data_IF_369506563417
#
_entry.id   IF_369506563417
#
_cell.length_a   1.000
_cell.length_b   1.000
_cell.length_c   1.000
_cell.angle_alpha   90.00
_cell.angle_beta   90.00
_cell.angle_gamma   90.00
#
_symmetry.space_group_name_H-M   'P 1'
#
loop_
_entity.id
_entity.type
_entity.pdbx_description
1 polymer ?
#
# COMPACT_ATOMS: atom_id res chain seq x y z
N UNK A 1 8.37 -0.79 2.56
CA UNK A 1 9.19 -1.97 2.49
C UNK A 1 9.07 -2.86 3.62
N UNK A 2 9.59 -4.01 3.85
CA UNK A 2 9.43 -4.50 4.79
C UNK A 2 11.39 -4.32 5.16
N UNK A 3 11.09 -3.74 6.40
CA UNK A 3 12.42 -3.77 7.29
C UNK A 3 13.57 -5.10 7.59
N UNK A 4 13.15 -6.21 7.52
CA UNK A 4 13.96 -7.47 7.63
C UNK A 4 12.88 -8.30 6.47
N UNK A 5 13.78 -9.26 6.09
CA UNK A 5 13.70 -10.05 5.38
C UNK A 5 14.21 -11.79 5.42
N UNK A 6 13.70 -12.66 5.81
CA UNK A 6 13.97 -14.24 6.48
C UNK A 6 14.90 -14.76 4.81
N UNK A 7 15.73 -15.04 5.36
CA UNK A 7 16.80 -15.60 4.10
C UNK A 7 16.49 -17.05 4.62
N UNK A 8 16.77 -17.52 5.18
CA UNK A 8 16.83 -18.75 6.21
C UNK A 8 15.80 -19.29 6.54
N UNK A 9 15.16 -20.68 6.33
CA UNK A 9 14.09 -21.49 7.34
C UNK A 9 14.89 -22.86 7.70
N UNK A 10 14.69 -23.13 8.95
CA UNK A 10 14.70 -24.34 9.06
C UNK A 10 13.80 -25.53 8.16
N UNK A 11 13.79 -26.97 8.55
CA UNK A 11 13.23 -27.78 8.11
C UNK A 11 11.68 -27.83 8.68
N UNK A 12 11.57 -27.34 9.99
CA UNK A 12 10.59 -27.25 10.87
C UNK A 12 9.73 -26.29 10.37
N UNK A 13 10.37 -25.20 9.90
CA UNK A 13 9.53 -23.82 9.17
C UNK A 13 10.07 -22.59 10.28
N UNK A 14 11.12 -22.88 10.65
CA UNK A 14 11.79 -21.83 11.98
C UNK A 14 12.40 -21.00 11.14
N UNK A 15 12.01 -19.41 11.16
CA UNK A 15 13.30 -18.57 10.42
C UNK A 15 14.91 -18.61 11.53
N UNK A 16 15.82 -19.00 10.77
CA UNK A 16 17.19 -18.61 11.03
C UNK A 16 18.21 -17.84 10.60
N UNK A 17 18.28 -17.42 9.32
CA UNK A 17 19.11 -15.94 9.17
C UNK A 17 18.08 -14.69 8.69
N UNK A 18 17.94 -14.00 9.26
CA UNK A 18 17.55 -12.30 8.59
C UNK A 18 18.29 -11.45 7.96
N UNK A 19 17.67 -10.65 6.73
CA UNK A 19 18.52 -10.21 6.40
C UNK A 19 17.81 -8.00 6.56
N UNK A 20 18.64 -7.40 7.19
CA UNK A 20 17.79 -6.07 6.98
C UNK A 20 18.18 -5.13 5.98
N UNK A 21 17.12 -4.93 5.26
CA UNK A 21 16.76 -4.09 3.89
C UNK A 21 17.51 -2.48 4.15
N UNK A 22 17.29 -2.28 5.03
CA UNK A 22 17.69 -0.57 5.14
C UNK A 22 19.29 -0.47 5.18
N UNK A 23 19.90 -1.47 6.07
CA UNK A 23 20.97 -1.49 6.05
C UNK A 23 22.23 -2.46 5.46
N UNK A 24 21.40 -3.67 5.06
CA UNK A 24 22.22 -4.69 3.62
C UNK A 24 22.84 -5.77 4.63
N UNK A 25 22.34 -5.73 6.33
CA UNK A 25 22.96 -6.57 7.20
C UNK A 25 22.30 -7.87 7.52
N UNK A 26 23.09 -9.45 6.70
CA UNK A 26 22.50 -10.49 7.44
C UNK A 26 23.08 -10.37 8.40
N UNK A 27 21.92 -10.89 9.30
CA UNK A 27 22.06 -11.54 10.63
C UNK A 27 21.49 -13.18 10.78
N UNK A 28 21.87 -13.62 12.10
CA UNK A 28 21.09 -14.96 12.53
C UNK A 28 20.20 -14.41 13.25
N UNK A 29 19.25 -15.57 13.78
CA UNK A 29 18.68 -15.46 14.75
C UNK A 29 18.75 -15.02 16.63
N UNK A 30 19.85 -15.49 16.67
CA UNK A 30 20.25 -14.86 17.85
C UNK A 30 20.80 -13.19 18.12
N UNK A 31 21.60 -13.32 16.65
CA UNK A 31 22.22 -11.93 16.72
C UNK A 31 20.54 -10.61 16.75
N UNK A 32 19.65 -11.12 15.72
CA UNK A 32 18.52 -10.49 15.76
C UNK A 32 17.98 -9.95 16.61
N UNK A 33 17.46 -10.69 17.67
CA UNK A 33 16.95 -10.93 18.90
C UNK A 33 18.12 -10.17 19.93
N UNK A 34 19.43 -10.31 20.07
CA UNK A 34 20.53 -9.05 20.92
C UNK A 34 19.70 -7.78 20.91
N UNK A 35 19.96 -7.44 19.08
CA UNK A 35 18.86 -6.59 18.76
C UNK A 35 17.77 -5.57 19.39
N UNK A 36 16.69 -6.64 19.03
CA UNK A 36 15.32 -6.37 19.81
C UNK A 36 15.76 -5.87 20.87
N UNK A 37 16.40 -6.69 21.66
CA UNK A 37 16.68 -6.86 23.17
C UNK A 37 17.12 -5.15 22.88
N UNK A 38 18.23 -4.90 22.70
CA UNK A 38 18.37 -3.47 22.79
C UNK A 38 17.70 -2.35 22.12
N UNK A 39 16.50 -2.25 21.33
CA UNK A 39 15.85 -1.63 21.24
C UNK A 39 15.89 -0.87 19.65
N UNK A 40 16.93 -1.55 19.17
CA UNK A 40 17.33 -1.56 17.58
C UNK A 40 16.43 -1.26 16.73
N UNK A 41 15.14 -2.31 16.94
CA UNK A 41 14.08 -2.92 16.38
C UNK A 41 12.73 -2.85 16.76
N UNK A 42 12.42 -1.40 17.09
CA UNK A 42 10.97 -0.99 17.92
C UNK A 42 9.50 -1.79 17.17
N UNK A 43 9.92 -2.25 16.18
CA UNK A 43 8.67 -2.54 15.53
C UNK A 43 8.26 -4.63 15.60
N UNK A 44 9.10 -4.77 16.45
CA UNK A 44 10.01 -6.05 16.89
C UNK A 44 9.61 -6.72 18.53
N UNK A 45 9.26 -7.49 18.65
CA UNK A 45 9.31 -8.17 20.10
C UNK A 45 9.71 -9.46 19.98
N UNK A 46 9.91 -10.21 21.00
CA UNK A 46 10.86 -11.67 21.46
C UNK A 46 9.48 -12.26 22.62
N UNK A 47 9.06 -13.22 21.84
CA UNK A 47 8.39 -14.15 22.12
C UNK A 47 9.11 -15.76 22.77
N UNK A 48 8.78 -16.02 23.57
CA UNK A 48 9.32 -16.98 24.51
C UNK A 48 8.52 -18.24 24.47
N UNK A 49 9.03 -19.44 23.36
CA UNK A 49 7.89 -20.38 22.87
C UNK A 49 9.23 -21.53 23.29
N UNK A 50 8.73 -22.54 24.48
CA UNK A 50 9.22 -23.61 24.52
C UNK A 50 10.77 -23.33 25.23
N UNK A 51 11.03 -22.03 25.98
CA UNK A 51 12.47 -21.85 26.56
C UNK A 51 13.44 -21.38 24.95
N UNK A 52 12.59 -20.81 24.02
CA UNK A 52 13.87 -20.42 22.96
C UNK A 52 13.00 -18.92 22.78
N UNK A 53 13.67 -17.55 23.24
CA UNK A 53 13.79 -16.73 22.37
C UNK A 53 13.37 -16.66 20.70
N UNK A 54 12.04 -16.04 20.22
CA UNK A 54 11.79 -15.96 19.09
C UNK A 54 11.22 -14.40 18.86
N UNK A 55 12.06 -13.97 17.52
CA UNK A 55 11.75 -12.86 17.23
C UNK A 55 10.42 -12.97 16.47
N UNK A 56 9.86 -11.48 16.57
CA UNK A 56 8.13 -12.07 16.17
C UNK A 56 7.99 -10.32 15.56
N UNK A 57 7.09 -9.78 14.72
CA UNK A 57 6.96 -9.06 14.60
C UNK A 57 5.49 -8.31 15.68
N UNK A 58 5.97 -6.93 16.08
CA UNK A 58 4.73 -6.45 16.99
C UNK A 58 3.20 -6.63 15.91
N UNK A 59 1.95 -7.03 16.28
CA UNK A 59 1.20 -6.99 15.68
C UNK A 59 0.55 -5.61 16.10
N UNK A 60 0.98 -4.50 15.31
CA UNK A 60 0.74 -3.33 14.43
C UNK A 60 -0.89 -3.34 14.07
N UNK A 61 -1.65 -2.43 13.77
CA UNK A 61 -2.91 -2.20 13.17
C UNK A 61 -2.81 -1.95 11.78
N UNK A 62 -1.60 -2.40 11.08
CA UNK A 62 -0.86 -3.12 9.67
C UNK A 62 -0.98 -4.61 9.58
N UNK A 63 -1.69 -5.23 8.70
CA UNK A 63 -1.89 -6.61 8.19
C UNK A 63 -0.69 -6.51 7.94
N UNK A 64 0.21 -6.03 7.47
CA UNK A 64 1.52 -6.32 6.10
C UNK A 64 2.74 -6.96 6.99
N UNK A 65 2.83 -7.21 8.52
CA UNK A 65 4.01 -7.44 9.26
C UNK A 65 3.97 -8.91 9.62
N UNK A 66 3.24 -9.98 9.45
CA UNK A 66 3.16 -11.58 9.23
C UNK A 66 3.66 -12.53 8.56
N UNK A 67 4.73 -11.76 7.98
CA UNK A 67 5.74 -12.67 7.25
C UNK A 67 4.82 -13.45 6.04
N UNK A 68 3.69 -13.41 6.21
CA UNK A 68 2.88 -13.51 4.50
C UNK A 68 3.09 -13.00 3.65
N UNK A 69 3.18 -13.32 2.58
CA UNK A 69 3.80 -12.86 1.01
C UNK A 69 3.08 -11.64 0.49
N UNK A 70 1.69 -11.28 1.15
CA UNK A 70 0.67 -10.38 0.39
C UNK A 70 1.08 -9.12 1.40
N UNK A 71 1.69 -8.59 1.29
CA UNK A 71 2.10 -7.13 1.41
C UNK A 71 1.84 -6.56 0.05
N UNK A 72 0.11 -6.41 -0.12
CA UNK A 72 -0.16 -5.70 -1.30
C UNK A 72 0.73 -4.22 -2.11
N UNK A 73 1.12 -4.67 -2.67
CA UNK A 73 2.65 -3.89 -3.51
C UNK A 73 2.47 -2.32 -3.66
N UNK A 74 3.06 -1.77 -3.26
CA UNK A 74 2.98 -0.28 -3.64
C UNK A 74 2.72 -0.27 -5.11
N UNK A 75 1.69 -0.42 -5.74
CA UNK A 75 1.87 -0.62 -7.11
C UNK A 75 1.24 0.55 -7.51
N UNK A 76 2.16 1.83 -8.18
CA UNK A 76 1.39 3.13 -8.61
C UNK A 76 1.19 2.59 -9.65
N UNK A 77 0.19 3.55 -10.26
CA UNK A 77 -0.63 3.10 -11.17
C UNK A 77 -0.50 4.68 -12.09
N UNK A 78 -0.37 4.54 -13.43
CA UNK A 78 -0.47 5.58 -14.34
C UNK A 78 -2.07 5.79 -14.61
N UNK A 79 -2.16 7.38 -14.30
CA UNK A 79 -3.88 7.71 -14.63
C UNK A 79 -3.95 8.87 -15.44
N UNK A 80 -4.85 9.63 -16.25
CA UNK A 80 -4.56 10.74 -17.09
C UNK A 80 -6.27 11.20 -16.43
N UNK A 81 -6.05 12.32 -16.18
CA UNK A 81 -7.08 12.92 -15.49
C UNK A 81 -7.52 14.47 -16.45
N UNK A 82 -8.36 14.58 -16.96
CA UNK A 82 -8.33 15.73 -18.14
C UNK A 82 -7.04 16.21 -19.34
N UNK A 83 -6.39 14.99 -19.27
CA UNK A 83 -5.48 14.93 -20.36
C UNK A 83 -3.81 15.22 -19.83
N UNK A 84 -4.05 15.63 -18.44
CA UNK A 84 -2.48 15.13 -17.24
C UNK A 84 -2.15 13.93 -16.57
N UNK A 85 -1.27 13.05 -17.30
CA UNK A 85 -1.07 12.14 -16.15
C UNK A 85 -0.25 12.23 -14.43
N UNK A 86 -1.45 11.50 -14.00
CA UNK A 86 -1.21 11.50 -12.84
C UNK A 86 -0.63 9.86 -12.24
N UNK A 87 -0.18 10.10 -10.99
CA UNK A 87 0.66 8.59 -10.58
C UNK A 87 0.14 8.41 -9.20
N UNK A 88 -0.82 7.52 -9.22
CA UNK A 88 -1.72 7.18 -8.04
C UNK A 88 -1.25 5.49 -7.64
N UNK A 89 -0.75 5.37 -5.82
CA UNK A 89 -0.10 4.56 -5.09
C UNK A 89 -0.89 3.60 -4.95
N UNK A 90 -2.64 3.18 -5.19
CA UNK A 90 -3.79 2.36 -4.90
C UNK A 90 -4.00 2.25 -5.91
N UNK A 91 -4.74 0.90 -5.34
CA UNK A 91 -5.57 -0.32 -6.63
C UNK A 91 -7.02 0.47 -7.01
N UNK A 92 -7.58 1.61 -5.94
CA UNK A 92 -8.96 2.12 -6.27
C UNK A 92 -8.38 3.45 -6.33
N UNK A 93 -9.60 4.28 -6.44
CA UNK A 93 -9.55 5.36 -6.06
C UNK A 93 -10.90 6.13 -6.10
N UNK A 94 -10.93 6.83 -5.20
CA UNK A 94 -12.32 7.70 -5.07
C UNK A 94 -12.73 8.69 -5.75
N UNK A 95 -14.04 9.49 -5.65
CA UNK A 95 -14.65 10.64 -6.30
C UNK A 95 -14.11 11.72 -5.90
N UNK A 96 -13.92 12.09 -4.69
CA UNK A 96 -13.02 13.33 -3.92
C UNK A 96 -11.55 13.78 -4.12
N UNK A 97 -10.51 11.97 -4.34
CA UNK A 97 -9.31 11.95 -4.84
C UNK A 97 -9.30 12.66 -6.08
N UNK A 98 -10.11 12.18 -7.53
CA UNK A 98 -10.17 12.46 -8.56
C UNK A 98 -10.41 13.85 -8.79
N UNK A 99 -11.20 14.44 -7.64
CA UNK A 99 -11.46 15.82 -7.98
C UNK A 99 -10.42 17.11 -7.45
N UNK A 100 -9.66 16.02 -6.11
CA UNK A 100 -8.53 17.01 -5.84
C UNK A 100 -7.44 16.92 -7.30
N UNK A 101 -7.29 15.56 -7.53
CA UNK A 101 -6.09 16.13 -8.91
C UNK A 101 -6.42 16.34 -9.96
N UNK A 102 -7.70 16.93 -10.15
CA UNK A 102 -7.81 17.76 -11.65
C UNK A 102 -7.29 18.76 -11.49
N UNK A 103 -7.01 19.33 -10.22
CA UNK A 103 -7.02 20.93 -10.03
C UNK A 103 -8.40 22.24 -10.38
N UNK A 104 -9.41 21.34 -10.34
CA UNK A 104 -10.39 22.44 -10.83
C UNK A 104 -10.57 23.47 -10.32
N UNK A 105 -10.39 23.30 -8.84
CA UNK A 105 -10.35 23.78 -7.41
C UNK A 105 -11.34 23.88 -6.49
N UNK A 106 -11.68 24.08 -5.48
CA UNK A 106 -12.64 23.31 -4.60
C UNK A 106 -13.27 24.88 -4.70
N UNK A 107 -14.19 25.18 -5.75
CA UNK A 107 -14.89 26.81 -5.83
C UNK A 107 -16.32 26.42 -5.24
N UNK A 108 -16.84 27.76 -4.85
CA UNK A 108 -18.63 27.11 -4.08
C UNK A 108 -19.45 26.48 -5.10
N UNK A 109 -19.00 25.99 -6.19
CA UNK A 109 -19.94 24.89 -6.87
C UNK A 109 -20.10 23.63 -6.80
N UNK A 110 -21.13 22.99 -6.48
CA UNK A 110 -22.02 22.25 -5.72
C UNK A 110 -21.65 20.91 -6.37
N UNK A 111 -21.55 20.12 -7.89
CA UNK A 111 -21.54 19.23 -8.36
C UNK A 111 -20.74 19.12 -9.20
N UNK A 112 -19.63 17.55 -9.38
CA UNK A 112 -19.15 17.54 -10.02
C UNK A 112 -18.88 16.26 -10.93
N UNK A 113 -19.42 16.13 -11.68
CA UNK A 113 -19.42 15.22 -12.83
C UNK A 113 -18.13 14.44 -13.19
N UNK A 114 -17.97 12.81 -13.00
CA UNK A 114 -16.48 12.05 -13.12
C UNK A 114 -16.73 11.15 -14.22
N UNK A 115 -16.55 10.85 -15.28
CA UNK A 115 -16.77 10.09 -16.28
C UNK A 115 -15.00 9.48 -16.31
N UNK A 116 -15.00 8.27 -16.51
CA UNK A 116 -13.80 6.94 -16.71
C UNK A 116 -14.02 6.37 -17.97
N UNK A 117 -12.51 6.06 -18.82
CA UNK A 117 -12.28 5.28 -20.01
C UNK A 117 -11.71 4.42 -20.11
N UNK A 118 -11.32 3.56 -20.45
CA UNK A 118 -10.08 2.41 -20.60
C UNK A 118 -9.82 1.67 -19.20
N UNK A 119 -11.47 1.53 -18.65
CA UNK A 119 -11.74 1.02 -16.74
C UNK A 119 -11.13 -0.18 -16.72
N UNK A 120 -11.36 -1.20 -15.61
CA UNK A 120 -10.84 -2.18 -15.61
C UNK A 120 -12.14 -3.54 -15.51
N UNK A 121 -11.35 -4.39 -16.18
CA UNK A 121 -12.05 -5.76 -16.49
C UNK A 121 -13.23 -5.27 -17.73
N UNK A 122 -14.35 -6.03 -17.50
CA UNK A 122 -15.23 -5.87 -18.20
C UNK A 122 -16.21 -4.55 -18.70
N UNK A 123 -15.03 -4.00 -17.34
CA UNK A 123 -16.11 -2.07 -17.92
C UNK A 123 -15.10 -1.34 -18.15
N UNK A 124 -15.47 -1.08 -19.56
CA UNK A 124 -14.19 -0.41 -20.27
C UNK A 124 -14.59 1.31 -20.12
N UNK A 125 -15.89 1.83 -19.52
CA UNK A 125 -15.99 3.47 -19.43
C UNK A 125 -17.08 3.04 -18.84
N UNK A 126 -17.14 4.62 -17.54
CA UNK A 126 -18.69 4.57 -17.04
C UNK A 126 -18.60 6.09 -16.16
N UNK A 127 -19.52 6.11 -15.48
CA UNK A 127 -19.85 7.45 -14.47
C UNK A 127 -19.17 7.04 -12.97
N UNK A 128 -18.81 7.76 -12.11
CA UNK A 128 -18.63 7.71 -10.67
C UNK A 128 -19.55 8.77 -10.34
N UNK A 129 -19.99 8.48 -9.14
CA UNK A 129 -20.91 9.45 -8.25
C UNK A 129 -20.15 10.13 -6.94
N UNK A 130 -20.60 10.74 -5.91
CA UNK A 130 -20.47 11.42 -4.83
C UNK A 130 -20.27 9.58 -4.16
N UNK A 131 -19.09 9.66 -3.24
CA UNK A 131 -19.14 8.41 -2.31
C UNK A 131 -18.83 7.03 -3.51
N UNK A 132 -18.40 7.00 -4.51
CA UNK A 132 -18.39 5.79 -5.08
C UNK A 132 -16.63 5.77 -5.30
N UNK A 133 -16.17 4.58 -5.48
CA UNK A 133 -14.85 4.25 -5.42
C UNK A 133 -14.94 3.46 -6.73
N UNK A 134 -13.55 3.40 -7.60
CA UNK A 134 -13.30 3.05 -9.19
C UNK A 134 -11.89 2.33 -9.06
N UNK A 135 -11.88 0.36 -9.21
CA UNK A 135 -10.75 0.41 -9.68
C UNK A 135 -9.92 0.43 -10.59
N UNK A 136 -8.50 1.27 -10.70
CA UNK A 136 -7.91 2.05 -11.63
C UNK A 136 -6.74 0.68 -11.85
N UNK A 137 -5.70 0.84 -13.27
CA UNK A 137 -5.44 0.84 -13.87
C UNK A 137 -4.67 1.53 -14.76
N UNK A 138 -3.41 0.91 -15.35
CA UNK A 138 -2.10 1.91 -16.14
C UNK A 138 -3.01 2.29 -17.39
N UNK A 139 -2.87 3.74 -17.44
CA UNK A 139 -3.70 4.08 -18.98
C UNK A 139 -5.01 4.46 -18.59
N UNK A 140 -5.53 4.34 -17.48
CA UNK A 140 -7.27 4.79 -17.56
C UNK A 140 -7.38 6.43 -17.23
N UNK A 141 -8.33 6.67 -18.47
CA UNK A 141 -8.54 7.74 -18.26
C UNK A 141 -9.52 8.80 -17.72
N UNK A 142 -9.77 9.22 -16.53
CA UNK A 142 -10.97 10.23 -15.90
C UNK A 142 -11.06 11.34 -16.92
N UNK A 143 -12.41 11.70 -16.71
CA UNK A 143 -12.71 13.09 -17.50
C UNK A 143 -13.67 13.26 -16.00
N UNK A 144 -13.34 14.86 -15.29
CA UNK A 144 -13.80 15.46 -14.49
C UNK A 144 -14.15 16.46 -14.62
N UNK A 145 -15.27 17.40 -14.69
CA UNK A 145 -15.94 18.28 -14.83
C UNK A 145 -16.99 19.11 -13.80
N UNK A 146 -16.82 20.13 -13.55
CA UNK A 146 -17.53 21.29 -12.39
C UNK A 146 -18.60 21.07 -13.36
N UNK A 147 -20.23 21.42 -12.14
CA UNK A 147 -21.41 21.66 -13.13
C UNK A 147 -21.63 22.24 -12.00
N UNK A 148 -22.27 23.88 -12.60
CA UNK A 148 -22.69 24.65 -12.53
C UNK A 148 -24.42 24.26 -11.65
N UNK A 149 -24.81 24.44 -10.75
CA UNK A 149 -26.51 24.21 -10.37
C UNK A 149 -26.56 25.79 -10.28
N UNK A 150 -27.54 25.42 -11.42
CA UNK A 150 -28.47 26.78 -12.06
C UNK A 150 -29.58 27.29 -10.97
#
# INVERSE_FOLDING_TARGET
>A
MKRITVTKESDSGRNEEFKDNETGILMTREEFVKKIELGEYPDYHIRDINGIKTPVSDPDLNECNNLDSDCKENKSYSIIINGEENIVNSKEISFDELVKLSNLGESDITTFTITFRRGHGNKPEGSLIEDEFVKIKDGMVFNVIATDKS
#
